data_IF_355260626143
#
_entry.id   IF_355260626143
#
_cell.length_a   1.000
_cell.length_b   1.000
_cell.length_c   1.000
_cell.angle_alpha   90.00
_cell.angle_beta   90.00
_cell.angle_gamma   90.00
#
_symmetry.space_group_name_H-M   'P 1'
#
loop_
_entity.id
_entity.type
_entity.pdbx_description
1 polymer ?
#
# COMPACT_ATOMS: atom_id res chain seq x y z
N UNK A 1 15.88 -7.27 -11.16
CA UNK A 1 14.63 -6.55 -10.58
C UNK A 1 14.71 -5.60 -11.44
N UNK A 2 13.56 -4.62 -12.56
CA UNK A 2 13.39 -3.69 -13.22
C UNK A 2 13.49 -2.63 -12.75
N UNK A 3 14.34 -1.63 -12.48
CA UNK A 3 14.40 0.00 -11.97
C UNK A 3 13.52 0.66 -12.49
N UNK A 4 12.76 -0.10 -13.88
CA UNK A 4 11.44 1.51 -14.55
C UNK A 4 10.13 0.91 -13.68
N UNK A 5 9.74 -0.56 -13.42
CA UNK A 5 8.39 -0.79 -12.78
C UNK A 5 7.93 0.07 -12.36
N UNK A 6 6.59 0.63 -12.51
CA UNK A 6 5.83 1.57 -11.56
C UNK A 6 5.85 0.40 -10.01
N UNK A 7 5.95 1.04 -8.89
CA UNK A 7 5.58 0.43 -7.40
C UNK A 7 4.35 0.25 -6.82
N UNK A 8 3.93 -0.97 -7.33
CA UNK A 8 2.23 -0.85 -6.72
C UNK A 8 2.36 -0.32 -5.54
N UNK A 9 1.24 0.36 -4.64
CA UNK A 9 1.12 1.10 -3.34
C UNK A 9 0.70 0.14 -2.97
N UNK A 10 1.27 0.05 -1.68
CA UNK A 10 0.93 -1.34 -0.90
C UNK A 10 -0.20 -1.44 -0.43
N UNK A 11 -0.75 -2.48 -0.90
CA UNK A 11 -2.69 -2.10 -0.99
C UNK A 11 -2.93 -3.36 0.66
N UNK A 12 -3.85 -2.68 1.46
CA UNK A 12 -4.59 -3.12 2.37
C UNK A 12 -5.31 -4.27 2.13
N UNK A 13 -5.00 -5.53 2.72
CA UNK A 13 -5.78 -6.60 2.78
C UNK A 13 -7.71 -6.23 3.15
N UNK A 14 -8.16 -6.95 2.03
CA UNK A 14 -9.76 -6.71 2.23
C UNK A 14 -10.33 -7.32 3.47
N UNK A 15 -11.31 -7.15 4.42
CA UNK A 15 -11.43 -8.01 5.27
C UNK A 15 -12.83 -8.57 4.98
N UNK A 16 -12.85 -10.15 5.27
CA UNK A 16 -13.56 -11.30 5.22
C UNK A 16 -15.37 -10.74 5.28
N UNK A 17 -16.13 -10.79 4.88
CA UNK A 17 -17.42 -10.09 5.11
C UNK A 17 -17.89 -11.75 6.18
N UNK A 18 -18.59 -11.60 7.42
CA UNK A 18 -19.08 -12.91 8.20
C UNK A 18 -20.54 -12.62 7.17
N UNK A 19 -20.80 -14.25 6.97
CA UNK A 19 -22.39 -14.47 6.73
C UNK A 19 -23.09 -14.23 7.84
N UNK A 20 -23.56 -13.06 7.72
CA UNK A 20 -24.74 -12.95 8.69
C UNK A 20 -26.36 -13.47 8.34
N UNK A 21 -27.06 -13.83 9.40
CA UNK A 21 -27.98 -14.30 9.59
C UNK A 21 -29.27 -12.72 10.26
N UNK A 22 -30.02 -12.96 8.93
CA UNK A 22 -30.96 -11.57 9.84
C UNK A 22 -31.99 -12.04 10.56
N UNK A 23 -32.29 -12.14 11.80
CA UNK A 23 -33.61 -12.75 12.75
C UNK A 23 -33.87 -11.03 12.79
N UNK A 24 -35.24 -11.34 12.04
CA UNK A 24 -36.07 -10.18 12.10
C UNK A 24 -36.71 -10.16 13.19
N UNK A 25 -36.57 -8.79 14.39
CA UNK A 25 -37.81 -8.69 15.30
C UNK A 25 -39.19 -8.11 14.42
N UNK A 26 -40.30 -9.22 14.93
CA UNK A 26 -41.38 -8.70 14.52
C UNK A 26 -41.92 -7.41 14.62
N UNK A 27 -41.84 -6.65 14.22
CA UNK A 27 -43.15 -5.70 14.10
C UNK A 27 -43.35 -4.75 12.76
N UNK A 28 -44.78 -4.60 12.07
CA UNK A 28 -45.44 -3.90 11.28
C UNK A 28 -44.46 -3.06 10.47
N UNK A 29 -44.65 -2.44 8.89
CA UNK A 29 -45.25 -1.99 7.97
C UNK A 29 -45.48 -2.78 7.44
N UNK A 30 -46.31 -2.38 6.50
CA UNK A 30 -46.75 -3.01 4.94
C UNK A 30 -45.53 -2.12 3.60
N UNK A 31 -45.27 -2.95 3.23
CA UNK A 31 -44.16 -3.04 2.06
C UNK A 31 -44.02 -4.11 1.25
N UNK A 32 -44.56 -4.35 -0.31
CA UNK A 32 -43.93 -5.40 -1.26
C UNK A 32 -42.86 -6.42 -0.81
N UNK A 33 -43.43 -7.49 -1.20
CA UNK A 33 -42.76 -8.75 -0.84
C UNK A 33 -42.12 -9.05 -1.56
N UNK A 34 -40.65 -8.67 -1.76
CA UNK A 34 -39.22 -9.33 -2.57
C UNK A 34 -39.14 -10.63 -1.36
N UNK A 35 -39.78 -11.10 -1.96
CA UNK A 35 -39.54 -12.49 -1.56
C UNK A 35 -37.71 -13.07 -1.82
N UNK A 36 -36.87 -12.89 -1.61
CA UNK A 36 -35.34 -13.30 -1.29
C UNK A 36 -35.44 -14.48 -0.28
N UNK A 37 -35.18 -15.68 -1.01
CA UNK A 37 -35.36 -16.82 0.30
C UNK A 37 -34.06 -16.77 1.13
N UNK A 38 -33.72 -16.17 2.23
CA UNK A 38 -33.18 -16.16 3.18
C UNK A 38 -32.53 -17.07 3.50
N UNK A 39 -31.30 -18.07 3.28
CA UNK A 39 -30.79 -18.87 3.74
C UNK A 39 -29.85 -18.95 5.21
N UNK A 40 -30.20 -20.06 6.09
CA UNK A 40 -29.27 -20.32 7.10
C UNK A 40 -27.73 -20.24 6.69
N UNK A 41 -26.50 -19.63 7.19
CA UNK A 41 -25.40 -20.17 6.71
C UNK A 41 -25.09 -21.50 6.81
N UNK A 42 -24.57 -22.30 5.14
CA UNK A 42 -24.44 -23.67 5.67
C UNK A 42 -22.79 -23.92 6.45
N UNK A 43 -22.85 -24.76 7.47
CA UNK A 43 -21.48 -25.11 7.94
C UNK A 43 -20.72 -25.05 6.78
N UNK A 44 -20.23 -25.15 5.89
CA UNK A 44 -19.31 -25.34 4.59
C UNK A 44 -18.79 -23.69 4.21
N UNK A 45 -19.99 -23.05 4.26
CA UNK A 45 -20.08 -21.32 4.02
C UNK A 45 -19.19 -20.62 5.68
N UNK A 46 -19.79 -21.22 6.82
CA UNK A 46 -18.58 -21.16 8.37
C UNK A 46 -17.56 -21.12 7.79
N UNK A 47 -17.13 -22.81 7.75
CA UNK A 47 -15.56 -23.14 7.65
C UNK A 47 -14.88 -22.26 6.26
N UNK A 48 -15.28 -21.82 5.34
CA UNK A 48 -14.80 -21.33 4.06
C UNK A 48 -14.57 -19.10 4.39
N UNK A 49 -15.59 -19.37 5.91
CA UNK A 49 -15.02 -17.76 5.93
C UNK A 49 -13.86 -17.72 7.37
N UNK A 50 -14.07 -19.19 8.05
CA UNK A 50 -12.95 -19.21 9.08
C UNK A 50 -11.59 -19.26 8.90
N UNK A 51 -11.69 -19.85 7.23
CA UNK A 51 -10.46 -20.29 6.44
C UNK A 51 -9.66 -18.52 6.01
N UNK A 52 -10.80 -18.25 5.61
CA UNK A 52 -10.21 -16.64 4.90
C UNK A 52 -10.05 -15.74 5.98
N UNK A 53 -10.82 -15.68 6.54
CA UNK A 53 -10.29 -14.77 7.95
C UNK A 53 -8.97 -15.24 8.63
N UNK A 54 -8.33 -15.89 8.21
CA UNK A 54 -7.14 -16.98 9.40
C UNK A 54 -6.53 -16.16 7.74
N UNK A 55 -6.64 -16.26 6.60
CA UNK A 55 -5.62 -15.83 5.72
C UNK A 55 -5.27 -14.42 5.39
N UNK A 56 -6.62 -13.70 5.67
CA UNK A 56 -7.03 -12.30 6.25
C UNK A 56 -5.83 -11.74 6.55
N UNK A 57 -5.61 -12.60 8.38
CA UNK A 57 -5.21 -12.60 9.29
C UNK A 57 -3.55 -12.39 9.07
N UNK A 58 -3.00 -13.35 8.43
CA UNK A 58 -1.53 -13.70 7.87
C UNK A 58 -1.02 -12.12 7.07
N UNK A 59 -2.41 -12.02 6.29
CA UNK A 59 -1.92 -10.76 5.10
C UNK A 59 -1.78 -9.05 6.11
N UNK A 60 -2.62 -8.82 7.07
CA UNK A 60 -2.78 -7.48 7.58
C UNK A 60 -1.77 -7.41 8.26
N UNK A 61 -1.07 -8.87 8.71
CA UNK A 61 0.00 -8.90 9.68
C UNK A 61 1.44 -8.63 8.80
N UNK A 62 1.73 -9.14 7.52
CA UNK A 62 2.52 -8.91 6.83
C UNK A 62 2.31 -7.66 5.76
N UNK A 63 1.22 -6.92 5.67
CA UNK A 63 0.94 -5.48 5.49
C UNK A 63 1.44 -4.07 6.16
N UNK A 64 1.00 -4.68 7.52
CA UNK A 64 1.93 -3.95 8.55
C UNK A 64 3.24 -3.59 9.10
N UNK A 65 4.20 -4.95 8.50
CA UNK A 65 5.26 -5.27 8.62
C UNK A 65 5.87 -4.07 7.51
N UNK A 66 5.15 -4.44 6.37
CA UNK A 66 5.93 -3.87 5.01
C UNK A 66 5.85 -2.26 5.37
N UNK A 67 4.49 -1.68 5.58
CA UNK A 67 4.27 -0.41 6.42
C UNK A 67 4.97 0.04 7.09
N UNK A 68 5.70 -0.66 8.17
CA UNK A 68 6.96 -0.04 9.62
C UNK A 68 8.02 0.36 8.78
N UNK A 69 8.26 -0.97 7.71
CA UNK A 69 9.62 -0.98 6.92
C UNK A 69 9.67 0.21 6.51
N UNK A 70 8.19 0.74 5.37
CA UNK A 70 8.32 1.81 4.52
C UNK A 70 8.51 3.10 5.37
N UNK A 71 7.98 3.25 6.11
CA UNK A 71 7.96 4.45 6.90
C UNK A 71 9.22 4.81 7.70
N UNK A 72 10.19 3.81 7.65
CA UNK A 72 11.67 3.36 8.65
C UNK A 72 12.39 4.12 6.93
N UNK A 73 12.49 3.17 6.10
CA UNK A 73 12.74 3.79 4.81
C UNK A 73 12.64 5.23 4.40
N UNK A 74 11.31 6.02 4.26
CA UNK A 74 11.37 7.08 4.36
C UNK A 74 11.70 8.30 4.93
N UNK A 75 11.54 7.79 6.49
CA UNK A 75 12.29 8.43 7.90
C UNK A 75 14.43 8.49 7.14
N UNK A 76 14.37 7.01 7.18
CA UNK A 76 16.08 7.58 6.45
C UNK A 76 16.06 8.20 5.33
N UNK A 77 15.71 8.53 4.26
CA UNK A 77 15.28 9.28 2.92
C UNK A 77 15.68 10.60 3.55
N UNK A 78 14.55 10.95 4.04
CA UNK A 78 14.34 12.63 5.05
C UNK A 78 15.58 12.89 5.71
N UNK A 79 16.40 12.05 6.18
CA UNK A 79 17.10 12.67 7.64
C UNK A 79 18.19 12.86 6.83
N UNK A 80 18.87 11.89 5.64
CA UNK A 80 20.10 11.88 5.21
C UNK A 80 20.30 12.46 3.81
N UNK A 81 19.61 13.25 3.66
CA UNK A 81 19.55 14.40 2.57
C UNK A 81 19.48 15.45 3.20
N UNK A 82 21.12 16.43 2.30
CA UNK A 82 21.17 17.74 2.36
C UNK A 82 19.56 18.17 2.53
N UNK A 83 19.52 19.45 3.48
CA UNK A 83 18.22 20.37 3.50
C UNK A 83 18.01 20.92 2.33
N UNK A 84 19.08 21.46 1.59
CA UNK A 84 19.15 21.82 0.28
C UNK A 84 18.18 21.55 -0.70
N UNK A 85 18.22 19.78 -0.54
CA UNK A 85 17.24 19.13 -1.76
C UNK A 85 16.16 18.66 -1.16
N UNK A 86 15.37 19.07 0.13
CA UNK A 86 14.31 18.74 0.36
C UNK A 86 13.32 19.01 -0.39
N UNK A 87 13.09 20.72 -0.54
CA UNK A 87 12.23 20.97 -1.46
C UNK A 87 12.05 20.26 -2.63
N UNK A 88 12.95 19.81 -3.12
CA UNK A 88 12.53 18.82 -4.93
C UNK A 88 11.62 17.64 -4.44
N UNK A 89 11.59 17.15 -3.60
CA UNK A 89 11.49 15.87 -2.79
C UNK A 89 10.16 16.08 -1.95
N UNK A 90 9.63 17.01 -1.63
CA UNK A 90 8.83 17.56 -0.55
C UNK A 90 7.47 16.81 -1.21
N UNK A 91 7.09 16.78 -2.86
CA UNK A 91 5.74 16.88 -3.30
C UNK A 91 5.55 15.50 -3.53
N UNK A 92 6.72 14.81 -3.29
CA UNK A 92 6.41 13.50 -3.90
C UNK A 92 6.19 12.60 -2.95
N UNK A 93 5.16 11.58 -2.64
CA UNK A 93 4.52 10.65 -2.11
C UNK A 93 5.01 9.62 -2.11
N UNK A 94 6.24 8.89 -2.72
CA UNK A 94 7.08 7.81 -3.34
C UNK A 94 8.41 8.02 -2.37
N UNK A 95 8.86 7.37 -1.64
CA UNK A 95 10.41 7.11 -1.57
C UNK A 95 11.40 6.88 -3.16
N UNK A 96 10.75 5.70 -3.63
CA UNK A 96 11.10 5.94 -4.89
C UNK A 96 11.35 6.95 -6.20
N UNK A 97 10.15 8.05 -6.21
CA UNK A 97 10.33 9.16 -7.00
C UNK A 97 10.75 10.13 -6.17
N UNK A 98 11.13 10.25 -4.94
CA UNK A 98 12.10 11.04 -4.05
C UNK A 98 13.59 10.76 -4.27
N UNK A 99 14.00 9.41 -4.56
CA UNK A 99 15.26 8.63 -4.85
C UNK A 99 15.59 9.10 -6.21
N UNK A 100 14.65 8.85 -7.82
CA UNK A 100 14.98 9.11 -8.75
C UNK A 100 14.89 10.54 -9.12
N UNK A 101 14.70 11.72 -7.93
CA UNK A 101 14.35 12.86 -8.39
C UNK A 101 15.88 13.23 -7.81
N UNK A 102 16.36 12.93 -6.49
CA UNK A 102 17.60 13.55 -5.92
C UNK A 102 18.97 12.67 -7.08
N UNK A 103 18.66 11.21 -7.54
CA UNK A 103 19.64 10.90 -8.43
C UNK A 103 19.89 11.78 -9.61
N UNK A 104 18.81 12.27 -10.70
CA UNK A 104 18.79 13.21 -11.63
C UNK A 104 19.83 14.64 -11.01
N UNK A 105 18.88 15.27 -9.65
CA UNK A 105 19.39 16.41 -9.34
C UNK A 105 21.53 15.77 -9.15
N UNK A 106 21.50 14.73 -8.71
CA UNK A 106 23.03 14.59 -8.42
C UNK A 106 23.69 14.39 -9.66
N UNK A 107 23.18 13.46 -10.23
CA UNK A 107 24.07 13.50 -11.39
C UNK A 107 24.83 14.16 -12.18
N UNK A 108 26.08 13.54 -12.39
CA UNK A 108 27.18 14.75 -12.82
C UNK A 108 26.39 15.49 -14.16
N UNK A 109 26.26 16.35 -14.42
CA UNK A 109 26.16 17.58 -15.63
C UNK A 109 27.10 17.30 -16.39
N UNK A 110 26.82 17.89 -18.11
CA UNK A 110 27.81 17.34 -19.17
C UNK A 110 29.25 17.99 -18.71
N UNK A 111 28.83 19.34 -17.93
CA UNK A 111 30.22 19.96 -17.31
C UNK A 111 31.26 19.20 -16.00
N UNK A 112 30.51 18.40 -15.24
CA UNK A 112 31.19 18.08 -14.34
C UNK A 112 31.63 16.98 -14.88
N UNK A 113 31.30 16.36 -16.15
CA UNK A 113 32.00 15.43 -16.71
C UNK A 113 33.23 15.97 -17.46
N UNK A 114 33.04 16.91 -18.07
CA UNK A 114 34.17 17.33 -18.77
C UNK A 114 35.31 18.13 -17.95
N UNK A 115 35.05 18.38 -16.92
CA UNK A 115 35.61 18.85 -15.79
C UNK A 115 36.50 18.29 -15.28
N UNK A 116 35.88 16.75 -15.03
CA UNK A 116 36.67 15.08 -14.57
C UNK A 116 37.59 15.07 -15.36
N UNK A 117 37.82 14.88 -16.45
CA UNK A 117 38.51 14.64 -17.70
C UNK A 117 39.48 15.51 -18.15
N UNK A 118 39.10 16.86 -17.80
CA UNK A 118 40.26 17.79 -17.62
C UNK A 118 41.16 17.81 -16.97
N UNK A 119 40.90 17.36 -15.42
CA UNK A 119 41.43 17.19 -14.51
C UNK A 119 42.70 15.70 -14.33
N UNK A 120 42.28 14.90 -15.41
CA UNK A 120 43.46 13.69 -15.24
C UNK A 120 44.07 13.44 -16.65
N UNK A 121 44.34 14.35 -16.99
CA UNK A 121 45.03 15.11 -18.28
C UNK A 121 46.46 16.22 -17.84
#
# INVERSE_FOLDING_TARGET
>A
MNPDQPHCPLQKPTKPTRPVTHSQPESDSTSTIVSTAQAIPTAAQQAQYTAELAEYNMEIKKYRRLKDKLGQVETHVTKSIDPKYLYHIKDKDNPYEKLKTLQQLLSPTKIDQEYQVQKTY
#
